data_IF_490433268930
#
_entry.id   IF_490433268930
#
_cell.length_a   1.000
_cell.length_b   1.000
_cell.length_c   1.000
_cell.angle_alpha   90.00
_cell.angle_beta   90.00
_cell.angle_gamma   90.00
#
_symmetry.space_group_name_H-M   'P 1'
#
loop_
_entity.id
_entity.type
_entity.pdbx_description
1 polymer ?
#
# COMPACT_ATOMS: atom_id res chain seq x y z
N UNK A 1 0.22 3.33 26.52
CA UNK A 1 0.59 3.02 27.51
C UNK A 1 1.78 0.90 26.85
N UNK A 2 2.80 1.44 25.79
CA UNK A 2 3.25 0.11 25.16
C UNK A 2 4.26 -0.09 25.76
N UNK A 3 5.05 0.68 26.60
CA UNK A 3 6.80 0.70 27.39
C UNK A 3 7.12 -0.46 28.21
N UNK A 4 5.98 -1.00 29.05
CA UNK A 4 5.82 -1.67 30.47
C UNK A 4 6.04 -3.15 29.72
N UNK A 5 4.99 -3.46 28.93
CA UNK A 5 5.60 -4.86 28.80
C UNK A 5 7.00 -5.42 27.83
N UNK A 6 7.16 -4.35 26.94
CA UNK A 6 8.30 -4.01 26.04
C UNK A 6 9.57 -4.57 26.95
N UNK A 7 9.64 -3.40 28.09
CA UNK A 7 10.99 -3.40 28.35
C UNK A 7 11.15 -5.01 29.62
N UNK A 8 9.94 -5.66 30.27
CA UNK A 8 9.81 -6.47 30.65
C UNK A 8 10.22 -8.31 29.97
N UNK A 9 9.81 -7.95 28.61
CA UNK A 9 10.57 -9.11 27.46
C UNK A 9 12.26 -8.76 27.59
N UNK A 10 13.08 -7.42 27.09
CA UNK A 10 14.14 -6.96 27.47
C UNK A 10 14.52 -7.46 28.82
N UNK A 11 13.90 -7.35 30.17
CA UNK A 11 14.68 -7.97 31.13
C UNK A 11 14.97 -9.33 31.55
N UNK A 12 13.82 -10.43 31.02
CA UNK A 12 13.51 -11.86 30.78
C UNK A 12 14.37 -12.12 29.97
N UNK A 13 14.21 -11.59 28.83
CA UNK A 13 15.41 -12.16 26.99
C UNK A 13 16.93 -11.79 27.78
N UNK A 14 17.21 -10.81 28.55
CA UNK A 14 18.78 -10.44 28.56
C UNK A 14 19.17 -9.89 27.49
N UNK A 15 18.27 -9.33 26.64
CA UNK A 15 18.67 -8.54 25.87
C UNK A 15 18.07 -6.90 25.73
N UNK A 16 19.12 -5.94 25.37
CA UNK A 16 19.22 -4.39 25.67
C UNK A 16 19.89 -4.16 26.24
N UNK A 17 20.09 -2.65 26.70
CA UNK A 17 21.30 -2.02 27.57
C UNK A 17 20.31 -1.38 28.24
N UNK A 18 19.13 -0.33 28.56
CA UNK A 18 18.95 -0.27 29.16
C UNK A 18 17.76 -0.71 30.51
N UNK A 19 18.10 -1.57 30.64
CA UNK A 19 16.99 -2.53 31.46
C UNK A 19 17.89 -4.03 32.07
N UNK A 20 18.12 -3.60 33.23
CA UNK A 20 18.35 -4.66 34.34
C UNK A 20 18.03 -6.39 33.86
N UNK A 21 18.96 -6.81 34.09
CA UNK A 21 18.47 -8.53 33.46
C UNK A 21 18.32 -8.99 34.59
N UNK A 22 17.15 -10.25 34.14
CA UNK A 22 16.67 -10.82 35.16
C UNK A 22 17.60 -12.15 35.94
N UNK A 23 17.62 -12.25 37.13
CA UNK A 23 18.43 -13.04 37.75
C UNK A 23 18.24 -14.49 38.14
N UNK A 24 17.02 -14.55 38.35
CA UNK A 24 15.84 -16.18 37.97
C UNK A 24 16.72 -16.87 37.46
N UNK A 25 17.15 -18.29 37.99
CA UNK A 25 17.44 -19.43 37.06
C UNK A 25 16.77 -20.60 37.13
N UNK A 26 15.38 -20.65 37.04
CA UNK A 26 14.57 -21.70 37.61
C UNK A 26 14.19 -22.20 36.36
N UNK A 27 14.35 -23.65 36.20
CA UNK A 27 13.55 -23.57 34.82
C UNK A 27 12.53 -23.08 33.70
N UNK A 28 11.64 -22.71 34.59
CA UNK A 28 10.30 -21.49 34.15
C UNK A 28 11.06 -20.56 33.60
N UNK A 29 11.77 -19.69 34.33
CA UNK A 29 12.57 -18.83 33.46
C UNK A 29 13.65 -18.69 32.96
N UNK A 30 14.37 -20.17 32.38
CA UNK A 30 14.84 -19.88 31.33
C UNK A 30 13.57 -20.97 30.11
N UNK A 31 13.02 -21.19 30.64
CA UNK A 31 11.85 -21.05 29.50
C UNK A 31 11.28 -19.76 28.59
N UNK A 32 11.16 -19.02 30.15
CA UNK A 32 10.47 -17.59 29.69
C UNK A 32 11.11 -16.89 29.12
N UNK A 33 12.73 -16.88 29.11
CA UNK A 33 13.34 -16.44 28.54
C UNK A 33 14.13 -16.28 26.91
N UNK A 34 13.43 -17.86 26.78
CA UNK A 34 13.88 -18.21 24.93
C UNK A 34 12.38 -18.25 24.59
N UNK A 35 11.11 -17.59 25.11
CA UNK A 35 10.06 -17.25 24.54
C UNK A 35 10.03 -15.64 24.32
N UNK A 36 10.76 -14.76 25.58
CA UNK A 36 10.50 -13.73 25.37
C UNK A 36 11.60 -13.27 24.06
N UNK A 37 12.96 -13.88 24.21
CA UNK A 37 13.80 -13.73 22.59
C UNK A 37 13.30 -13.98 21.30
N UNK A 38 12.71 -14.98 21.52
CA UNK A 38 11.73 -15.43 19.99
C UNK A 38 10.64 -13.95 19.72
N UNK A 39 9.75 -13.74 20.54
CA UNK A 39 8.87 -12.89 20.57
C UNK A 39 9.52 -11.31 20.25
N UNK A 40 10.85 -10.79 20.41
CA UNK A 40 11.58 -9.83 20.27
C UNK A 40 11.96 -9.84 19.34
N UNK A 41 13.10 -10.99 18.54
CA UNK A 41 13.26 -11.47 17.15
C UNK A 41 12.00 -11.67 16.47
N UNK A 42 11.24 -12.25 16.22
CA UNK A 42 9.65 -12.06 15.77
C UNK A 42 9.44 -10.53 15.15
N UNK A 43 9.66 -9.78 16.67
CA UNK A 43 8.96 -8.17 16.40
C UNK A 43 10.46 -7.30 15.20
N UNK A 44 11.41 -7.72 15.65
CA UNK A 44 11.99 -6.99 14.94
C UNK A 44 12.45 -7.67 13.30
N UNK A 45 12.45 -8.65 13.20
CA UNK A 45 11.91 -9.33 11.57
C UNK A 45 10.92 -8.65 10.89
N UNK A 46 9.59 -8.55 11.74
CA UNK A 46 8.47 -8.25 11.20
C UNK A 46 8.73 -6.73 10.73
N UNK A 47 9.88 -5.70 11.25
CA UNK A 47 9.32 -4.36 11.61
C UNK A 47 10.78 -4.33 10.53
N UNK A 48 11.61 -5.55 10.19
CA UNK A 48 12.27 -5.41 8.42
C UNK A 48 11.78 -5.67 7.78
N UNK A 49 10.88 -6.62 7.71
CA UNK A 49 10.03 -7.03 6.45
C UNK A 49 8.81 -5.70 5.97
N UNK A 50 8.83 -4.98 7.10
CA UNK A 50 7.63 -3.81 6.67
C UNK A 50 8.51 -2.64 5.82
N UNK A 51 9.86 -2.77 6.14
CA UNK A 51 11.13 -1.92 5.67
C UNK A 51 11.52 -2.04 4.01
N UNK A 52 11.51 -3.26 4.35
CA UNK A 52 11.86 -4.18 2.86
C UNK A 52 10.37 -3.68 1.86
N UNK A 53 9.42 -4.10 2.50
CA UNK A 53 7.81 -3.85 1.62
C UNK A 53 7.82 -2.66 1.32
N UNK A 54 8.61 -1.82 1.85
CA UNK A 54 8.25 0.00 1.85
C UNK A 54 9.43 0.39 0.87
N UNK A 55 10.62 -0.13 0.62
CA UNK A 55 11.71 -0.04 -0.18
C UNK A 55 11.20 -0.58 -1.31
N UNK A 56 10.61 -2.08 -1.38
CA UNK A 56 10.27 -2.94 -3.01
C UNK A 56 9.23 -1.93 -3.71
N UNK A 57 7.93 -1.25 -2.55
CA UNK A 57 7.36 -0.51 -3.24
C UNK A 57 8.09 0.85 -3.76
N UNK A 58 8.55 1.24 -3.23
CA UNK A 58 9.61 2.41 -3.58
C UNK A 58 10.07 2.43 -4.79
N UNK A 59 10.95 1.32 -5.14
CA UNK A 59 11.77 0.75 -5.95
C UNK A 59 10.83 0.40 -7.25
N UNK A 60 9.52 0.07 -6.99
CA UNK A 60 8.22 -0.39 -8.25
C UNK A 60 8.13 0.87 -8.65
N UNK A 61 8.26 2.29 -8.29
CA UNK A 61 8.27 3.66 -8.59
C UNK A 61 9.09 3.79 -9.63
N UNK A 62 9.10 3.63 -10.92
CA UNK A 62 9.98 3.88 -11.89
C UNK A 62 9.45 5.11 -12.85
N UNK A 63 9.33 5.94 -13.12
CA UNK A 63 9.42 7.15 -14.00
C UNK A 63 10.35 7.63 -14.43
N UNK A 64 10.70 7.06 -15.88
CA UNK A 64 11.92 7.53 -16.71
C UNK A 64 11.76 8.44 -16.64
N UNK A 65 13.39 8.79 -16.22
CA UNK A 65 14.04 10.02 -16.18
C UNK A 65 14.25 10.60 -17.44
N UNK A 66 14.33 11.51 -18.41
CA UNK A 66 14.99 12.03 -19.31
C UNK A 66 15.76 12.65 -18.78
N UNK A 67 17.27 12.28 -18.96
CA UNK A 67 18.25 12.82 -18.91
C UNK A 67 18.63 12.62 -17.01
N UNK A 68 19.96 12.40 -16.84
CA UNK A 68 20.06 12.18 -15.17
C UNK A 68 21.25 11.14 -15.13
N UNK A 69 22.71 12.19 -15.41
CA UNK A 69 23.77 11.59 -14.84
C UNK A 69 24.37 12.26 -13.93
N UNK A 70 24.92 11.65 -12.86
CA UNK A 70 25.61 12.04 -11.90
C UNK A 70 25.07 13.55 -10.76
N UNK A 71 25.74 13.02 -9.49
CA UNK A 71 25.57 13.98 -8.23
C UNK A 71 26.69 15.27 -8.22
N UNK A 72 25.94 16.60 -7.96
CA UNK A 72 27.15 17.37 -7.25
C UNK A 72 25.73 17.91 -6.23
N UNK A 73 26.22 18.43 -4.96
CA UNK A 73 25.39 18.76 -4.18
C UNK A 73 24.87 20.44 -4.46
N UNK A 74 23.35 20.46 -3.34
CA UNK A 74 22.70 21.46 -3.82
C UNK A 74 23.74 21.94 -2.39
N UNK A 75 23.93 23.38 -2.97
CA UNK A 75 24.33 24.37 -2.32
C UNK A 75 23.51 25.72 -2.62
N UNK A 76 22.71 25.79 -2.77
CA UNK A 76 21.85 27.09 -2.99
C UNK A 76 22.68 28.65 -1.81
N UNK A 77 22.39 29.21 -2.78
CA UNK A 77 22.48 30.45 -2.63
C UNK A 77 22.86 31.33 -3.68
N UNK A 78 22.26 32.60 -3.84
CA UNK A 78 21.80 33.79 -5.22
C UNK A 78 22.71 34.33 -6.09
N UNK A 79 22.68 33.98 -6.82
CA UNK A 79 23.07 35.31 -7.95
C UNK A 79 21.96 35.08 -8.89
N UNK A 80 21.80 36.62 -9.64
CA UNK A 80 20.86 36.76 -10.39
C UNK A 80 21.69 36.61 -11.72
N UNK A 81 21.36 36.08 -12.99
CA UNK A 81 21.42 35.52 -14.57
C UNK A 81 20.39 34.72 -14.81
N UNK A 82 19.62 34.38 -15.99
CA UNK A 82 19.66 33.29 -16.15
C UNK A 82 19.99 32.67 -17.02
N UNK A 83 20.40 31.42 -16.29
CA UNK A 83 21.61 30.54 -16.99
C UNK A 83 20.94 30.28 -18.25
N UNK A 84 21.78 30.72 -19.33
CA UNK A 84 21.27 29.97 -20.52
C UNK A 84 22.08 28.34 -21.13
N UNK A 85 21.46 27.97 -20.47
CA UNK A 85 21.30 26.29 -21.19
C UNK A 85 22.03 25.45 -20.55
N UNK A 86 20.87 23.98 -20.01
CA UNK A 86 21.52 23.10 -19.15
C UNK A 86 22.01 22.16 -19.95
N UNK A 87 23.15 21.10 -19.22
CA UNK A 87 23.42 20.08 -19.64
C UNK A 87 22.67 19.44 -20.17
N UNK A 88 21.51 19.31 -20.33
CA UNK A 88 20.40 18.18 -21.44
C UNK A 88 20.45 19.03 -22.73
N UNK A 89 20.37 20.16 -22.81
CA UNK A 89 20.51 20.98 -24.22
C UNK A 89 21.98 20.24 -25.09
N UNK A 90 22.84 19.42 -24.77
CA UNK A 90 23.64 18.44 -25.29
C UNK A 90 23.58 17.14 -25.93
N UNK A 91 21.85 16.71 -25.76
CA UNK A 91 21.15 15.68 -26.04
C UNK A 91 19.93 15.59 -26.72
N UNK A 92 19.29 17.27 -26.43
CA UNK A 92 18.07 17.48 -27.27
C UNK A 92 19.31 18.15 -28.34
N UNK A 93 18.96 17.26 -29.64
CA UNK A 93 19.67 17.74 -31.04
C UNK A 93 18.48 19.37 -31.20
N UNK A 94 19.36 20.15 -31.52
CA UNK A 94 18.76 21.50 -31.75
C UNK A 94 18.36 21.50 -32.68
N UNK A 95 16.51 21.73 -32.34
CA UNK A 95 16.01 22.04 -33.79
C UNK A 95 17.02 22.47 -34.86
N UNK A 96 17.12 21.28 -35.45
CA UNK A 96 17.73 21.87 -36.63
C UNK A 96 17.12 22.75 -37.65
N UNK A 97 17.72 23.98 -37.82
CA UNK A 97 16.49 25.04 -38.91
C UNK A 97 16.78 24.66 -39.78
N UNK A 98 17.50 23.65 -40.56
CA UNK A 98 17.15 22.89 -41.72
C UNK A 98 16.19 21.23 -41.71
N UNK A 99 15.90 21.13 -40.38
CA UNK A 99 15.02 20.10 -40.78
C UNK A 99 13.37 20.43 -41.43
N UNK A 100 13.17 19.20 -42.13
CA UNK A 100 11.92 19.49 -43.12
C UNK A 100 10.56 19.77 -41.98
N UNK A 101 9.98 20.71 -42.22
CA UNK A 101 8.51 21.06 -41.57
C UNK A 101 7.51 19.79 -40.43
N UNK A 102 8.08 18.55 -41.85
CA UNK A 102 6.88 17.70 -41.18
C UNK A 102 7.76 16.50 -40.08
N UNK A 103 9.51 16.82 -40.07
CA UNK A 103 9.81 16.12 -39.23
C UNK A 103 9.95 16.64 -38.13
N UNK A 104 9.74 18.05 -37.92
CA UNK A 104 9.87 18.87 -36.41
C UNK A 104 8.26 18.73 -35.97
N UNK A 105 8.00 18.52 -37.38
CA UNK A 105 6.01 17.95 -36.35
C UNK A 105 5.85 16.73 -35.86
N UNK A 106 6.73 15.82 -36.38
CA UNK A 106 6.90 14.13 -36.18
C UNK A 106 7.70 14.10 -34.85
N UNK A 107 8.31 14.90 -34.16
CA UNK A 107 9.32 15.12 -33.18
C UNK A 107 8.45 15.57 -31.91
N UNK A 108 8.06 16.90 -32.47
CA UNK A 108 7.13 17.13 -31.33
C UNK A 108 5.80 16.23 -30.91
N UNK A 109 4.91 15.76 -32.18
CA UNK A 109 4.23 14.65 -31.55
C UNK A 109 4.25 13.49 -30.41
N UNK A 110 5.67 12.96 -31.27
CA UNK A 110 6.27 12.08 -30.14
C UNK A 110 6.57 12.46 -28.41
N UNK A 111 7.17 13.49 -28.63
CA UNK A 111 7.42 14.32 -27.70
C UNK A 111 6.43 14.44 -26.54
N UNK A 112 5.09 15.03 -27.21
CA UNK A 112 3.90 15.31 -26.71
C UNK A 112 3.46 13.88 -26.11
N UNK A 113 3.25 12.90 -26.87
CA UNK A 113 2.59 11.31 -26.07
C UNK A 113 3.69 10.75 -25.06
N UNK A 114 4.66 10.60 -25.21
CA UNK A 114 5.61 10.89 -24.06
C UNK A 114 5.56 11.48 -22.65
N UNK A 115 5.23 12.61 -23.15
CA UNK A 115 4.79 13.48 -21.88
C UNK A 115 3.40 13.03 -21.51
N UNK A 116 2.59 12.35 -21.99
CA UNK A 116 1.00 11.82 -21.33
C UNK A 116 1.01 10.76 -21.03
N UNK A 117 2.31 10.04 -21.62
CA UNK A 117 2.34 8.58 -20.79
C UNK A 117 2.96 9.05 -19.50
N UNK A 118 3.87 9.17 -19.55
CA UNK A 118 4.52 9.68 -18.25
C UNK A 118 3.71 10.71 -17.08
N UNK A 119 3.32 11.36 -17.29
CA UNK A 119 2.27 12.05 -16.58
C UNK A 119 0.94 11.27 -16.02
N UNK A 120 0.39 10.39 -16.93
CA UNK A 120 -0.20 9.16 -16.79
C UNK A 120 0.28 7.92 -15.79
N UNK A 121 1.79 7.41 -15.98
CA UNK A 121 2.30 6.70 -14.94
C UNK A 121 2.39 7.50 -13.56
N UNK A 122 2.63 8.86 -13.18
CA UNK A 122 2.62 9.82 -12.35
C UNK A 122 1.27 9.57 -11.13
N UNK A 123 0.31 9.81 -12.10
CA UNK A 123 -1.37 9.78 -11.93
C UNK A 123 -1.48 8.54 -11.42
N UNK A 124 -1.26 7.19 -11.86
CA UNK A 124 -1.57 6.00 -11.74
C UNK A 124 -0.70 6.03 -9.96
N UNK A 125 0.53 6.55 -9.48
CA UNK A 125 1.12 6.49 -8.49
C UNK A 125 0.53 7.20 -7.12
N UNK A 126 0.32 8.21 -7.82
CA UNK A 126 -0.26 9.14 -6.90
C UNK A 126 -1.96 8.65 -6.57
N UNK A 127 -2.69 7.65 -7.41
CA UNK A 127 -4.03 6.85 -6.88
C UNK A 127 -3.62 5.76 -6.12
N UNK A 128 -2.39 5.08 -6.16
CA UNK A 128 -1.58 4.27 -4.78
C UNK A 128 -1.16 4.69 -3.63
N UNK A 129 -1.05 5.92 -3.35
CA UNK A 129 -0.76 6.69 -2.20
C UNK A 129 0.99 7.01 -2.08
N UNK A 130 1.73 6.46 -3.32
CA UNK A 130 2.78 6.87 -3.54
C UNK A 130 3.13 8.24 -4.16
N UNK A 131 2.51 9.13 -3.94
CA UNK A 131 2.49 10.73 -4.28
C UNK A 131 3.85 10.84 -4.11
N UNK A 132 4.54 10.66 -3.03
CA UNK A 132 6.07 11.91 -3.53
C UNK A 132 6.96 11.66 -4.04
N UNK A 133 7.30 10.38 -4.25
CA UNK A 133 8.29 9.45 -4.95
C UNK A 133 8.68 9.74 -6.22
N UNK A 134 7.33 9.63 -6.73
CA UNK A 134 6.43 9.92 -8.17
C UNK A 134 6.76 11.15 -8.68
N UNK A 135 6.27 12.24 -7.75
CA UNK A 135 6.40 13.67 -7.93
C UNK A 135 7.80 14.01 -8.28
N UNK A 136 8.31 13.85 -7.06
CA UNK A 136 10.08 13.36 -7.34
C UNK A 136 10.92 13.35 -8.66
N UNK A 137 10.79 11.88 -8.89
CA UNK A 137 11.07 11.28 -10.17
C UNK A 137 10.69 12.36 -11.37
N UNK A 138 9.36 12.61 -11.66
CA UNK A 138 8.80 13.13 -12.62
C UNK A 138 9.41 14.81 -12.80
N UNK A 139 10.04 15.42 -11.38
CA UNK A 139 10.59 17.23 -11.80
C UNK A 139 9.60 17.69 -11.66
N UNK A 140 9.84 19.31 -11.71
CA UNK A 140 8.99 20.61 -12.09
C UNK A 140 8.22 20.16 -13.16
N UNK A 141 6.87 20.68 -13.35
CA UNK A 141 6.04 21.08 -14.21
C UNK A 141 4.96 19.93 -14.52
N UNK A 142 4.89 19.49 -13.54
CA UNK A 142 3.51 17.75 -13.46
C UNK A 142 2.28 18.94 -13.02
N UNK A 143 1.40 18.54 -14.05
CA UNK A 143 -0.05 19.03 -13.77
C UNK A 143 -0.98 18.03 -12.98
N UNK A 144 -1.36 18.48 -11.83
CA UNK A 144 -1.82 17.40 -10.98
C UNK A 144 -3.32 16.70 -11.26
N UNK A 145 -3.92 15.52 -11.80
CA UNK A 145 -4.82 14.78 -12.53
C UNK A 145 -6.20 15.72 -11.67
N UNK A 146 -6.91 15.34 -12.73
CA UNK A 146 -8.34 16.21 -12.70
C UNK A 146 -9.17 15.13 -11.53
N UNK A 147 -10.43 15.89 -11.25
CA UNK A 147 -11.24 14.92 -9.87
C UNK A 147 -11.85 13.85 -10.83
N UNK A 148 -12.29 13.99 -12.14
CA UNK A 148 -13.08 13.11 -13.39
C UNK A 148 -11.94 11.98 -13.49
N UNK A 149 -10.50 12.42 -14.21
CA UNK A 149 -9.54 11.20 -14.37
C UNK A 149 -9.20 10.15 -12.79
N UNK A 150 -9.51 10.67 -11.91
CA UNK A 150 -9.31 9.98 -10.47
C UNK A 150 -10.62 8.93 -10.12
N UNK A 151 -12.16 9.74 -10.69
CA UNK A 151 -13.34 8.66 -10.20
C UNK A 151 -13.27 7.96 -10.94
N UNK A 152 -12.58 7.86 -12.41
CA UNK A 152 -13.26 7.32 -13.37
C UNK A 152 -12.08 6.17 -13.87
N UNK A 153 -10.85 7.31 -14.85
CA UNK A 153 -9.94 6.68 -15.44
C UNK A 153 -8.99 5.66 -14.52
N UNK A 154 -8.63 6.27 -13.34
CA UNK A 154 -7.17 5.78 -12.53
C UNK A 154 -7.85 4.96 -11.82
N UNK A 155 -9.39 5.24 -11.29
CA UNK A 155 -9.74 4.04 -10.35
C UNK A 155 -10.54 3.07 -10.99
N UNK A 156 -10.63 3.07 -12.45
CA UNK A 156 -11.03 1.09 -12.89
C UNK A 156 -9.84 1.03 -13.44
N UNK A 157 -8.31 1.44 -13.85
CA UNK A 157 -6.97 0.68 -14.01
C UNK A 157 -6.90 0.19 -12.55
N UNK A 158 -6.92 0.94 -11.18
CA UNK A 158 -6.43 0.46 -10.22
C UNK A 158 -7.48 -1.02 -9.82
N UNK A 159 -8.80 -0.35 -10.11
CA UNK A 159 -9.62 -1.57 -9.79
C UNK A 159 -9.46 -3.37 -10.37
N UNK A 160 -8.70 -2.66 -11.78
CA UNK A 160 -8.99 -4.11 -12.68
C UNK A 160 -7.32 -4.79 -11.97
N UNK A 161 -6.15 -3.88 -12.02
CA UNK A 161 -4.81 -4.37 -11.31
C UNK A 161 -5.14 -5.30 -9.94
N UNK A 162 -5.99 -4.25 -9.35
CA UNK A 162 -6.55 -4.81 -7.64
C UNK A 162 -6.97 -6.55 -7.83
N UNK A 163 -7.79 -6.27 -8.93
CA UNK A 163 -8.99 -7.57 -9.30
C UNK A 163 -8.00 -8.63 -10.00
N UNK A 164 -7.20 -8.31 -10.72
CA UNK A 164 -6.06 -9.52 -11.37
C UNK A 164 -5.07 -9.88 -10.11
N UNK A 165 -4.53 -9.36 -9.41
CA UNK A 165 -3.89 -9.63 -7.84
C UNK A 165 -4.60 -10.72 -7.25
N UNK A 166 -5.86 -10.67 -6.97
CA UNK A 166 -6.81 -11.20 -6.05
C UNK A 166 -7.23 -12.82 -7.05
N UNK A 167 -7.16 -12.53 -8.40
CA UNK A 167 -7.31 -14.26 -8.87
C UNK A 167 -6.73 -15.29 -8.61
N UNK A 168 -5.22 -14.97 -8.04
CA UNK A 168 -4.89 -16.10 -7.32
C UNK A 168 -5.07 -16.71 -6.00
N UNK A 169 -5.69 -15.54 -5.26
CA UNK A 169 -6.49 -15.66 -4.35
C UNK A 169 -7.34 -16.37 -4.40
N UNK A 170 -8.24 -16.12 -5.15
CA UNK A 170 -9.87 -16.06 -5.41
C UNK A 170 -9.90 -17.96 -5.75
N UNK A 171 -8.84 -18.70 -6.64
CA UNK A 171 -8.39 -19.74 -6.87
C UNK A 171 -7.79 -20.28 -5.59
N UNK A 172 -7.36 -19.88 -5.03
CA UNK A 172 -6.89 -20.77 -3.78
C UNK A 172 -7.99 -20.82 -3.18
N UNK A 173 -9.01 -19.90 -2.58
CA UNK A 173 -10.09 -19.64 -1.98
C UNK A 173 -11.28 -20.47 -2.45
N UNK A 174 -11.71 -21.11 -3.81
CA UNK A 174 -12.10 -22.40 -4.22
C UNK A 174 -11.69 -23.33 -4.26
N UNK A 175 -10.40 -23.82 -3.54
CA UNK A 175 -9.77 -25.18 -3.29
C UNK A 175 -10.18 -25.48 -1.73
N UNK A 176 -10.12 -24.21 -1.31
CA UNK A 176 -10.06 -24.63 0.52
C UNK A 176 -11.06 -24.24 1.40
N UNK A 177 -11.74 -23.22 0.17
CA UNK A 177 -13.49 -22.52 1.09
C UNK A 177 -12.46 -21.39 1.96
N UNK A 178 -13.36 -20.40 2.34
CA UNK A 178 -12.88 -19.26 2.91
C UNK A 178 -13.70 -19.06 4.50
N UNK A 179 -13.25 -18.60 5.45
CA UNK A 179 -13.49 -17.81 6.54
C UNK A 179 -14.19 -16.45 6.66
N UNK A 180 -15.44 -16.56 6.55
CA UNK A 180 -15.87 -15.26 6.69
C UNK A 180 -15.88 -14.38 7.88
N UNK A 181 -15.12 -13.49 7.88
CA UNK A 181 -14.84 -12.40 9.54
C UNK A 181 -15.27 -11.37 9.06
N UNK A 182 -16.21 -10.47 9.53
CA UNK A 182 -16.98 -9.45 10.08
C UNK A 182 -16.90 -8.94 11.30
N UNK A 183 -16.44 -7.47 11.06
CA UNK A 183 -15.80 -6.47 11.70
C UNK A 183 -17.36 -5.49 11.45
N UNK A 184 -18.25 -5.46 12.17
CA UNK A 184 -19.07 -4.48 12.76
C UNK A 184 -18.64 -3.02 13.34
N UNK A 185 -18.09 -2.25 12.75
CA UNK A 185 -17.00 -1.22 12.93
C UNK A 185 -17.75 -0.16 12.53
N UNK A 186 -18.12 1.19 13.12
CA UNK A 186 -19.47 1.91 13.11
C UNK A 186 -18.95 2.77 12.19
N UNK A 187 -17.95 3.51 11.09
CA UNK A 187 -17.90 4.36 10.59
C UNK A 187 -18.14 4.70 9.22
N UNK A 188 -18.21 3.99 8.46
CA UNK A 188 -18.53 4.22 7.18
C UNK A 188 -19.98 3.99 6.43
N UNK A 189 -21.31 3.76 7.11
CA UNK A 189 -22.27 3.16 7.10
C UNK A 189 -23.15 4.45 7.90
N UNK A 190 -23.16 5.90 8.02
CA UNK A 190 -23.71 6.28 9.08
C UNK A 190 -25.08 6.36 9.33
N UNK A 191 -26.18 5.92 8.32
CA UNK A 191 -27.10 6.39 8.08
C UNK A 191 -27.89 4.79 8.46
N UNK A 192 -27.50 3.50 8.75
CA UNK A 192 -27.84 2.70 8.44
C UNK A 192 -27.49 2.05 9.76
N UNK A 193 -28.76 1.95 10.56
CA UNK A 193 -28.73 1.40 12.20
C UNK A 193 -27.80 -0.06 12.09
N UNK A 194 -27.08 -0.32 12.91
CA UNK A 194 -26.25 -1.33 13.05
C UNK A 194 -27.08 -2.64 13.57
N UNK A 195 -28.26 -2.95 13.50
CA UNK A 195 -28.90 -4.13 13.92
C UNK A 195 -28.67 -5.47 13.29
N UNK A 196 -29.38 -6.56 14.19
CA UNK A 196 -29.05 -7.55 13.67
C UNK A 196 -29.46 -8.10 12.55
N UNK A 197 -30.41 -7.91 12.06
CA UNK A 197 -31.23 -7.98 10.70
C UNK A 197 -29.95 -7.88 9.32
N UNK A 198 -29.75 -6.40 9.74
CA UNK A 198 -28.37 -5.93 8.65
C UNK A 198 -27.43 -6.85 8.64
N UNK A 199 -26.70 -6.77 9.80
CA UNK A 199 -25.41 -7.79 10.08
C UNK A 199 -26.19 -8.98 8.94
N UNK A 200 -26.77 -9.72 9.28
CA UNK A 200 -27.53 -10.78 9.08
C UNK A 200 -27.46 -10.94 7.16
N UNK A 201 -28.30 -10.05 6.82
CA UNK A 201 -28.30 -9.66 5.29
C UNK A 201 -26.65 -9.77 4.77
N UNK A 202 -25.76 -8.88 4.75
CA UNK A 202 -24.47 -8.72 5.12
C UNK A 202 -23.85 -10.06 4.57
N UNK A 203 -23.89 -10.61 5.69
CA UNK A 203 -23.01 -11.83 5.83
C UNK A 203 -24.05 -13.08 4.88
N UNK A 204 -25.20 -13.54 5.14
CA UNK A 204 -25.75 -14.00 4.56
C UNK A 204 -25.95 -13.70 2.96
N UNK A 205 -25.48 -12.47 2.52
CA UNK A 205 -25.02 -12.39 0.89
C UNK A 205 -23.73 -12.74 0.50
N UNK A 206 -23.04 -12.15 1.40
CA UNK A 206 -21.54 -12.78 1.47
C UNK A 206 -21.26 -14.43 0.85
N UNK A 207 -22.07 -15.09 1.76
CA UNK A 207 -22.67 -16.42 1.77
C UNK A 207 -22.90 -16.93 0.18
N UNK A 208 -23.84 -16.32 -0.03
CA UNK A 208 -24.48 -16.12 -1.24
C UNK A 208 -23.70 -15.99 -2.76
N UNK A 209 -22.40 -14.66 -2.49
CA UNK A 209 -21.40 -14.80 -3.22
C UNK A 209 -20.69 -15.62 -3.68
N UNK A 210 -20.30 -15.92 -2.55
CA UNK A 210 -19.05 -17.06 -2.26
C UNK A 210 -19.71 -18.51 -3.02
N UNK A 211 -20.84 -18.62 -2.44
CA UNK A 211 -21.26 -20.51 -2.42
C UNK A 211 -20.97 -21.13 -1.14
N UNK A 212 -22.60 -21.42 -0.62
CA UNK A 212 -22.50 -22.05 0.61
C UNK A 212 -20.85 -23.10 0.65
N UNK A 213 -20.97 -24.05 -0.03
CA UNK A 213 -20.09 -25.06 0.16
C UNK A 213 -18.61 -24.72 0.03
N UNK A 214 -18.45 -23.39 -0.11
CA UNK A 214 -16.95 -22.78 -0.04
C UNK A 214 -16.92 -21.78 1.12
N UNK A 215 -17.96 -21.57 2.08
CA UNK A 215 -17.41 -21.20 3.54
C UNK A 215 -17.54 -22.15 4.25
N UNK A 216 -16.15 -22.33 4.84
CA UNK A 216 -15.88 -22.98 6.54
C UNK A 216 -16.34 -21.88 7.61
N UNK A 217 -16.75 -21.10 7.67
CA UNK A 217 -16.82 -20.47 9.26
C UNK A 217 -17.33 -18.92 8.87
N UNK A 218 -18.07 -18.59 9.73
CA UNK A 218 -18.65 -17.16 9.95
C UNK A 218 -18.06 -16.74 11.26
N UNK A 219 -16.99 -15.85 10.89
CA UNK A 219 -16.40 -15.31 12.59
C UNK A 219 -16.80 -14.14 13.09
N UNK A 220 -17.71 -13.75 14.07
CA UNK A 220 -18.00 -12.52 14.57
C UNK A 220 -17.44 -12.55 15.90
N UNK A 221 -16.99 -11.40 16.59
CA UNK A 221 -17.38 -11.14 17.96
C UNK A 221 -18.71 -11.07 18.57
N UNK A 222 -18.42 -11.16 19.86
CA UNK A 222 -20.03 -10.98 20.93
C UNK A 222 -20.76 -10.17 21.15
N UNK A 223 -20.70 -8.88 20.43
CA UNK A 223 -21.55 -8.15 20.57
C UNK A 223 -22.88 -8.37 20.18
N UNK A 224 -23.76 -7.60 20.96
CA UNK A 224 -25.06 -8.42 20.45
C UNK A 224 -25.87 -8.10 19.21
N UNK A 225 -25.59 -7.69 18.49
CA UNK A 225 -26.08 -7.50 17.30
C UNK A 225 -25.57 -8.26 16.07
N UNK A 226 -24.21 -8.87 16.71
CA UNK A 226 -23.25 -10.09 16.31
C UNK A 226 -24.72 -11.52 16.04
N UNK A 227 -24.56 -11.45 17.98
CA UNK A 227 -25.21 -12.44 18.32
C UNK A 227 -26.80 -12.79 18.15
N UNK A 228 -27.22 -11.65 17.61
CA UNK A 228 -28.96 -11.48 16.97
C UNK A 228 -28.94 -12.09 15.34
N UNK A 229 -27.36 -11.46 14.90
CA UNK A 229 -27.62 -12.39 13.15
C UNK A 229 -26.78 -13.40 13.03
N UNK A 230 -26.06 -14.04 13.71
CA UNK A 230 -25.97 -15.54 14.43
C UNK A 230 -27.14 -16.29 14.29
N UNK A 231 -28.49 -16.32 15.07
CA UNK A 231 -29.69 -16.50 15.54
C UNK A 231 -30.64 -16.34 14.02
N UNK A 232 -30.00 -15.88 13.26
CA UNK A 232 -30.77 -15.72 12.22
C UNK A 232 -29.96 -16.62 11.17
N UNK A 233 -28.86 -16.56 10.96
CA UNK A 233 -27.90 -17.99 9.80
C UNK A 233 -28.50 -18.92 10.27
N UNK A 234 -28.45 -19.35 11.54
CA UNK A 234 -28.95 -20.79 12.26
C UNK A 234 -30.14 -21.07 11.79
N UNK A 235 -31.26 -20.29 11.86
CA UNK A 235 -32.37 -20.66 11.25
C UNK A 235 -32.48 -20.27 9.50
N UNK A 236 -31.96 -19.49 8.94
CA UNK A 236 -32.03 -19.81 7.52
C UNK A 236 -31.59 -21.14 6.90
N UNK A 237 -30.08 -21.07 7.72
CA UNK A 237 -28.88 -21.98 7.12
C UNK A 237 -28.50 -22.74 8.24
N UNK A 238 -29.44 -24.05 8.48
CA UNK A 238 -29.26 -24.99 9.94
C UNK A 238 -28.30 -25.77 9.29
#
# INVERSE_FOLDING_TARGET
>A
MQGGIYWLKQHVAHEGKNVTKCKDRTPEALEAKEKCKKTLNDAKRKREEKTIHELELREEVNVSRVGGGESVEVTCIGSSEPHKLGPIDKWTRAIDPKATKSESLTQQKLNKELWKERTHNVHKYIARWQMCEAIEQFGAGLEPPIQYDLRDRLLEEEYARTKSLLQEREAEKMKNGCSIMTDACSKEMSDVSHTSEVIFELVDKAIEDIGPDNVVQVVTDNASNNMGAKKLLLQKRP
#
